data_IF_906043660375
#
_entry.id   IF_906043660375
#
_cell.length_a   1.000
_cell.length_b   1.000
_cell.length_c   1.000
_cell.angle_alpha   90.00
_cell.angle_beta   90.00
_cell.angle_gamma   90.00
#
_symmetry.space_group_name_H-M   'P 1'
#
loop_
_entity.id
_entity.type
_entity.pdbx_description
1 polymer ?
#
# COMPACT_ATOMS: atom_id res chain seq x y z
N UNK A 1 0.16 -17.72 -20.01
CA UNK A 1 1.43 -16.84 -18.70
C UNK A 1 0.85 -17.51 -17.50
N UNK A 2 1.67 -18.14 -16.69
CA UNK A 2 1.42 -18.49 -15.46
C UNK A 2 0.82 -17.74 -14.42
N UNK A 3 0.51 -18.04 -13.13
CA UNK A 3 -0.04 -16.96 -12.48
C UNK A 3 1.11 -16.87 -11.23
N UNK A 4 1.52 -15.77 -10.98
CA UNK A 4 2.63 -15.37 -9.92
C UNK A 4 2.26 -16.12 -8.48
N UNK A 5 1.16 -16.90 -8.50
CA UNK A 5 0.40 -17.66 -7.32
C UNK A 5 1.33 -19.22 -7.97
N UNK A 6 1.07 -20.00 -9.04
CA UNK A 6 1.69 -21.08 -9.46
C UNK A 6 3.13 -21.19 -9.67
N UNK A 7 3.61 -19.62 -10.11
CA UNK A 7 4.98 -19.62 -9.83
C UNK A 7 5.98 -19.47 -8.37
N UNK A 8 4.88 -18.91 -7.33
CA UNK A 8 5.19 -19.44 -6.12
C UNK A 8 5.20 -20.73 -5.16
N UNK A 9 4.14 -21.59 -5.73
CA UNK A 9 3.86 -22.82 -5.80
C UNK A 9 5.22 -23.92 -6.27
N UNK A 10 5.80 -23.43 -7.74
CA UNK A 10 6.72 -24.33 -8.23
C UNK A 10 8.46 -23.98 -7.36
N UNK A 11 8.35 -22.67 -6.44
CA UNK A 11 9.43 -22.39 -6.04
C UNK A 11 9.34 -23.03 -4.56
N UNK A 12 8.26 -23.88 -3.97
CA UNK A 12 8.18 -24.43 -2.77
C UNK A 12 7.86 -23.55 -1.74
N UNK A 13 6.67 -22.59 -2.17
CA UNK A 13 6.21 -21.24 -1.24
C UNK A 13 5.04 -21.99 -0.53
N UNK A 14 4.59 -21.85 0.64
CA UNK A 14 3.88 -22.35 1.64
C UNK A 14 2.80 -21.09 1.00
N UNK A 15 1.04 -22.36 0.28
CA UNK A 15 0.26 -21.81 -0.15
C UNK A 15 -0.77 -20.96 1.35
N UNK A 16 -0.42 -22.01 2.57
CA UNK A 16 -1.49 -21.40 3.82
C UNK A 16 -0.62 -20.02 4.13
N UNK A 17 0.66 -19.51 3.89
CA UNK A 17 1.63 -18.15 4.02
C UNK A 17 0.44 -17.47 4.10
N UNK A 18 0.51 -16.12 5.24
CA UNK A 18 -0.27 -14.97 5.49
C UNK A 18 0.16 -14.04 3.98
N UNK A 19 -1.08 -13.26 3.60
CA UNK A 19 -0.65 -12.72 2.42
C UNK A 19 0.06 -11.50 2.90
N UNK A 20 0.50 -10.74 3.80
CA UNK A 20 1.80 -9.82 4.20
C UNK A 20 2.90 -11.15 3.89
N UNK A 21 3.26 -11.97 3.87
CA UNK A 21 4.56 -12.52 3.83
C UNK A 21 4.45 -13.19 2.64
N UNK A 22 3.58 -13.07 1.66
CA UNK A 22 3.15 -13.53 -0.20
C UNK A 22 3.66 -11.90 -0.81
N UNK A 23 3.80 -10.99 -0.04
CA UNK A 23 3.34 -9.53 -0.72
C UNK A 23 5.33 -8.91 -0.53
N UNK A 24 5.46 -9.47 0.73
CA UNK A 24 7.11 -9.24 1.41
C UNK A 24 8.36 -10.11 0.04
N UNK A 25 7.66 -11.15 0.08
CA UNK A 25 8.67 -12.52 -0.67
C UNK A 25 8.60 -12.17 -1.85
N UNK A 26 7.46 -11.58 -3.11
CA UNK A 26 7.23 -10.80 -4.25
C UNK A 26 8.44 -9.46 -3.96
N UNK A 27 8.50 -8.57 -3.40
CA UNK A 27 8.62 -7.55 -3.22
C UNK A 27 10.46 -7.55 -3.30
N UNK A 28 10.86 -8.56 -2.25
CA UNK A 28 12.49 -8.83 -2.00
C UNK A 28 12.52 -9.90 -3.38
N UNK A 29 11.83 -10.71 -4.18
CA UNK A 29 12.64 -10.89 -5.41
C UNK A 29 12.47 -9.89 -6.21
N UNK A 30 11.33 -9.05 -6.40
CA UNK A 30 11.55 -8.20 -7.93
C UNK A 30 12.83 -6.85 -7.26
N UNK A 31 12.94 -6.88 -6.59
CA UNK A 31 14.25 -6.01 -5.69
C UNK A 31 15.75 -7.07 -6.47
N UNK A 32 15.84 -7.78 -6.19
CA UNK A 32 16.46 -8.93 -6.35
C UNK A 32 17.00 -9.11 -8.29
N UNK A 33 15.82 -9.52 -8.46
CA UNK A 33 15.73 -9.11 -10.24
C UNK A 33 15.87 -7.89 -10.67
N UNK A 34 15.66 -6.92 -10.34
CA UNK A 34 15.58 -5.52 -10.86
C UNK A 34 16.60 -4.52 -10.19
N UNK A 35 16.88 -5.20 -9.14
CA UNK A 35 17.26 -3.43 -7.98
C UNK A 35 16.35 -2.54 -7.73
N UNK A 36 15.08 -2.61 -8.58
CA UNK A 36 14.00 -1.38 -7.87
C UNK A 36 13.31 -1.53 -6.93
N UNK A 37 13.00 -0.39 -6.28
CA UNK A 37 12.61 -0.46 -4.75
C UNK A 37 10.65 -0.51 -5.57
N UNK A 38 10.13 -1.31 -5.04
CA UNK A 38 8.81 -1.62 -5.13
C UNK A 38 7.98 -1.44 -3.61
N UNK A 39 6.40 -0.64 -4.10
CA UNK A 39 6.01 -0.80 -2.85
C UNK A 39 4.36 -2.00 -2.92
N UNK A 40 4.25 -2.28 -2.02
CA UNK A 40 3.10 -3.51 -1.48
C UNK A 40 2.14 -2.75 -2.32
N UNK A 41 0.72 -3.34 -2.16
CA UNK A 41 -0.19 -3.28 -2.19
C UNK A 41 -0.85 -2.95 -0.45
N UNK A 42 -0.59 -3.35 0.59
CA UNK A 42 -0.78 -3.15 1.62
C UNK A 42 0.50 -1.67 1.89
N UNK A 43 1.58 -1.75 1.81
CA UNK A 43 2.56 -0.18 1.74
C UNK A 43 1.36 0.73 1.53
N UNK A 44 1.05 0.53 0.12
CA UNK A 44 0.04 1.58 -0.49
C UNK A 44 -1.14 2.29 0.34
N UNK A 45 -2.20 1.03 0.71
CA UNK A 45 -3.04 1.23 1.25
C UNK A 45 -3.07 2.14 2.59
N UNK A 46 -1.70 1.45 3.50
CA UNK A 46 -1.32 2.08 4.27
C UNK A 46 -1.24 3.65 4.59
N UNK A 47 -0.78 3.93 3.13
CA UNK A 47 -0.17 5.26 2.90
C UNK A 47 -1.55 6.35 2.86
N UNK A 48 -2.47 5.72 1.79
CA UNK A 48 -3.61 6.24 2.20
C UNK A 48 -4.65 6.55 3.38
N UNK A 49 -4.34 5.72 4.09
CA UNK A 49 -5.43 5.63 5.20
C UNK A 49 -5.02 6.45 6.55
N UNK A 50 -3.14 6.69 6.38
CA UNK A 50 -2.52 7.73 6.64
C UNK A 50 -2.67 9.75 6.37
N UNK A 51 -2.91 9.34 5.00
CA UNK A 51 -3.06 10.42 4.45
C UNK A 51 -5.02 11.17 4.96
N UNK A 52 -5.35 10.00 4.77
CA UNK A 52 -7.10 10.07 5.21
C UNK A 52 -7.12 11.07 6.74
N UNK A 53 -6.57 9.78 7.74
CA UNK A 53 -6.43 10.58 8.86
C UNK A 53 -5.94 11.86 9.27
N UNK A 54 -4.69 12.34 8.57
CA UNK A 54 -4.28 13.75 8.15
C UNK A 54 -5.14 14.87 7.85
N UNK A 55 -5.88 14.27 6.65
CA UNK A 55 -6.83 14.95 6.17
C UNK A 55 -7.79 15.33 7.31
N UNK A 56 -8.17 14.61 8.21
CA UNK A 56 -9.46 14.52 9.16
C UNK A 56 -8.51 15.31 10.11
N UNK A 57 -7.60 15.63 10.76
CA UNK A 57 -7.20 16.23 11.78
C UNK A 57 -6.82 17.62 10.93
N UNK A 58 -6.41 17.92 9.82
CA UNK A 58 -6.30 19.41 9.38
C UNK A 58 -7.61 19.71 9.23
N UNK A 59 -8.47 20.38 10.16
CA UNK A 59 -9.14 21.10 9.98
C UNK A 59 -8.76 22.51 10.05
N UNK A 60 -8.37 23.65 8.77
CA UNK A 60 -8.50 24.75 8.87
C UNK A 60 -9.54 25.53 8.72
N UNK A 61 -9.75 26.26 10.06
CA UNK A 61 -10.85 27.60 10.06
C UNK A 61 -9.90 29.05 9.57
N UNK A 62 -10.65 29.35 8.75
CA UNK A 62 -10.63 30.43 8.26
C UNK A 62 -10.36 32.05 9.07
N UNK A 63 -9.83 32.78 9.19
CA UNK A 63 -9.06 33.82 10.13
C UNK A 63 -10.84 34.38 10.83
N UNK A 64 -11.51 34.12 10.27
CA UNK A 64 -12.92 34.44 10.98
C UNK A 64 -13.36 33.54 11.71
N UNK A 65 -12.81 32.21 11.87
CA UNK A 65 -13.35 31.62 12.78
C UNK A 65 -13.94 30.30 12.20
N UNK A 66 -14.72 30.54 10.66
CA UNK A 66 -15.32 30.12 10.14
C UNK A 66 -15.07 28.80 9.17
N UNK A 67 -15.84 27.48 8.96
CA UNK A 67 -15.41 26.54 7.68
C UNK A 67 -15.33 26.86 6.39
N UNK A 68 -14.72 26.98 5.98
CA UNK A 68 -14.82 27.31 3.98
C UNK A 68 -16.19 27.03 3.65
N UNK A 69 -16.67 27.78 3.10
CA UNK A 69 -18.08 27.82 2.41
C UNK A 69 -18.02 26.99 1.23
N UNK A 70 -18.77 25.75 1.06
CA UNK A 70 -18.60 24.83 -0.35
C UNK A 70 -18.91 25.89 -1.18
N UNK A 71 -18.15 26.39 -2.20
CA UNK A 71 -18.89 26.74 -3.36
C UNK A 71 -18.82 25.32 -4.34
N UNK A 72 -20.20 25.33 -4.77
CA UNK A 72 -20.65 24.13 -5.40
C UNK A 72 -20.50 24.36 -7.18
#
# INVERSE_FOLDING_TARGET
MKKVGDLMKDMGFREDAPQSLKEAFIKNLIKAATGAEVQTPSEKNAERTKKWMDAQLSFDFGPDGKPPKKVG
#
